data_IF_583596395378
#
_entry.id   IF_583596395378
#
_cell.length_a   1.000
_cell.length_b   1.000
_cell.length_c   1.000
_cell.angle_alpha   90.00
_cell.angle_beta   90.00
_cell.angle_gamma   90.00
#
_symmetry.space_group_name_H-M   'P 1'
#
loop_
_entity.id
_entity.type
_entity.pdbx_description
1 polymer ?
#
# COMPACT_ATOMS: atom_id res chain seq x y z
N UNK A 1 -11.85 -31.52 -5.28
CA UNK A 1 -10.72 -31.94 -6.56
C UNK A 1 -10.28 -30.29 -5.92
N UNK A 2 -8.84 -30.64 -6.59
CA UNK A 2 -8.02 -29.37 -5.94
C UNK A 2 -8.33 -28.07 -6.62
N UNK A 3 -8.45 -26.98 -5.68
CA UNK A 3 -7.82 -25.82 -5.80
C UNK A 3 -6.64 -25.60 -5.96
N UNK A 4 -5.94 -25.48 -7.34
CA UNK A 4 -4.53 -25.08 -7.23
C UNK A 4 -4.75 -23.52 -6.97
N UNK A 5 -3.54 -23.41 -6.01
CA UNK A 5 -3.30 -22.38 -5.98
C UNK A 5 -3.06 -21.32 -6.99
N UNK A 6 -3.82 -20.30 -7.83
CA UNK A 6 -3.01 -19.86 -8.54
C UNK A 6 -2.23 -18.03 -8.06
N UNK A 7 -1.06 -18.24 -8.14
CA UNK A 7 -0.18 -17.28 -7.79
C UNK A 7 -0.67 -15.85 -8.38
N UNK A 8 -1.32 -15.14 -8.08
CA UNK A 8 -1.80 -13.98 -8.17
C UNK A 8 -2.35 -13.73 -6.77
N UNK A 9 -1.64 -12.74 -5.68
CA UNK A 9 -2.38 -12.52 -4.82
C UNK A 9 -3.44 -11.35 -4.46
N UNK A 10 -4.68 -12.87 -4.85
CA UNK A 10 -5.77 -11.91 -4.35
C UNK A 10 -5.80 -12.15 -2.59
N UNK A 11 -5.88 -10.90 -2.42
CA UNK A 11 -6.33 -10.31 -0.58
C UNK A 11 -7.61 -11.07 -0.55
N UNK A 12 -8.04 -12.35 -0.43
CA UNK A 12 -9.27 -12.46 0.49
C UNK A 12 -9.44 -11.81 1.28
N UNK A 13 -9.99 -11.24 1.22
CA UNK A 13 -10.60 -10.44 2.69
C UNK A 13 -12.02 -10.97 2.99
N UNK A 14 -12.39 -10.99 4.08
CA UNK A 14 -14.00 -11.26 4.63
C UNK A 14 -14.84 -10.54 3.57
N UNK A 15 -16.10 -11.22 3.33
CA UNK A 15 -17.35 -10.60 3.16
C UNK A 15 -17.72 -9.52 3.55
N UNK A 16 -17.78 -8.03 3.34
CA UNK A 16 -17.70 -6.63 3.84
C UNK A 16 -16.25 -6.30 4.11
N UNK A 17 -15.33 -7.11 3.99
CA UNK A 17 -14.06 -5.98 4.30
C UNK A 17 -13.46 -5.27 2.56
N UNK A 18 -12.76 -4.40 3.62
CA UNK A 18 -11.84 -3.30 2.47
C UNK A 18 -10.43 -5.01 2.55
N UNK A 19 -10.40 -4.64 0.88
CA UNK A 19 -8.49 -4.88 0.89
C UNK A 19 -7.81 -3.39 0.40
N UNK A 20 -7.45 -2.97 1.31
CA UNK A 20 -5.80 -1.71 1.34
C UNK A 20 -5.16 -2.05 0.26
N UNK A 21 -3.89 -1.16 0.13
CA UNK A 21 -2.48 -0.93 -0.67
C UNK A 21 -1.76 -2.01 0.60
N UNK A 22 -0.83 -2.96 0.54
CA UNK A 22 -0.03 -3.14 1.01
C UNK A 22 0.44 -2.69 1.73
N UNK A 23 0.88 -1.68 1.30
CA UNK A 23 1.92 -0.06 1.50
C UNK A 23 1.44 0.68 2.91
N UNK A 24 -0.16 0.52 2.98
CA UNK A 24 -0.91 0.62 4.37
C UNK A 24 -1.22 -0.53 5.35
N UNK A 25 -1.33 -1.89 4.92
CA UNK A 25 -1.78 -3.08 5.58
C UNK A 25 -0.68 -3.95 6.07
N UNK A 26 -1.26 -5.08 6.89
CA UNK A 26 -1.02 -5.97 6.35
C UNK A 26 -1.61 -7.37 5.80
N UNK A 27 -0.56 -8.11 4.97
CA UNK A 27 -1.05 -9.22 4.78
C UNK A 27 -1.60 -10.27 5.30
N UNK A 28 -2.76 -10.76 5.27
CA UNK A 28 -3.36 -11.97 5.99
C UNK A 28 -2.24 -12.74 6.49
N UNK A 29 -1.99 -13.42 5.26
CA UNK A 29 -0.46 -14.40 5.30
C UNK A 29 0.59 -13.94 6.26
N UNK A 30 0.96 -12.14 6.83
CA UNK A 30 2.09 -12.13 7.07
C UNK A 30 1.72 -11.69 8.79
N UNK A 31 0.35 -12.00 9.53
CA UNK A 31 -0.40 -11.83 10.83
C UNK A 31 0.59 -12.30 11.85
N UNK A 32 0.33 -13.74 11.39
CA UNK A 32 1.51 -14.53 12.29
C UNK A 32 2.96 -14.09 12.74
N UNK A 33 3.48 -13.69 11.27
CA UNK A 33 4.88 -12.60 11.33
C UNK A 33 4.67 -11.58 12.69
N UNK A 34 4.01 -10.95 12.33
CA UNK A 34 3.90 -9.27 13.11
C UNK A 34 3.35 -9.78 14.33
N UNK A 35 2.91 -10.69 15.00
CA UNK A 35 2.99 -11.11 16.26
C UNK A 35 4.51 -11.94 16.92
N UNK A 36 4.96 -12.34 15.89
CA UNK A 36 6.39 -12.84 16.51
C UNK A 36 7.71 -11.36 16.65
N UNK A 37 6.69 -10.53 15.30
CA UNK A 37 8.00 -8.79 15.62
C UNK A 37 7.66 -8.19 16.77
N UNK A 38 6.26 -8.36 17.49
CA UNK A 38 5.75 -7.84 18.67
C UNK A 38 6.38 -8.07 19.76
N UNK A 39 6.39 -9.30 19.76
CA UNK A 39 7.08 -10.41 21.19
C UNK A 39 8.44 -10.48 21.16
N UNK A 40 9.26 -9.99 20.07
CA UNK A 40 10.46 -10.04 19.89
C UNK A 40 11.24 -8.90 21.24
N UNK A 41 10.86 -7.67 21.26
CA UNK A 41 11.74 -7.00 22.55
C UNK A 41 10.74 -7.28 23.74
N UNK A 42 10.01 -8.06 23.89
CA UNK A 42 9.62 -8.76 25.25
C UNK A 42 10.48 -9.84 25.32
N UNK A 43 11.28 -10.64 24.37
CA UNK A 43 11.64 -11.47 24.91
C UNK A 43 13.29 -11.39 25.15
N UNK A 44 13.94 -10.37 24.23
CA UNK A 44 15.03 -9.75 24.50
C UNK A 44 15.27 -9.20 26.16
N UNK A 45 14.09 -8.30 26.43
CA UNK A 45 14.43 -7.99 27.46
C UNK A 45 14.11 -8.93 28.68
N UNK A 46 13.61 -10.08 28.91
CA UNK A 46 13.35 -11.37 29.75
C UNK A 46 14.58 -11.72 29.40
N UNK A 47 15.55 -11.83 28.64
CA UNK A 47 16.69 -12.84 27.87
C UNK A 47 18.01 -11.77 28.82
N UNK A 48 17.89 -10.22 28.66
CA UNK A 48 18.67 -9.48 29.05
C UNK A 48 18.59 -8.87 30.71
N UNK A 49 17.32 -9.30 31.19
CA UNK A 49 16.94 -8.39 32.28
C UNK A 49 16.43 -9.06 33.26
N UNK A 50 16.42 -10.93 33.43
CA UNK A 50 15.00 -11.46 33.72
C UNK A 50 16.12 -12.95 33.67
N UNK A 51 17.33 -12.99 34.00
CA UNK A 51 17.98 -14.34 33.68
C UNK A 51 17.71 -15.76 34.65
N UNK A 52 17.45 -15.50 35.81
CA UNK A 52 17.28 -15.88 36.32
C UNK A 52 15.88 -16.88 36.36
N UNK A 53 14.92 -16.54 35.27
CA UNK A 53 13.25 -16.85 35.34
C UNK A 53 13.68 -18.04 33.43
N UNK A 54 15.22 -17.93 32.84
CA UNK A 54 15.27 -18.52 31.91
C UNK A 54 16.09 -19.95 32.21
N UNK A 55 15.97 -20.94 31.54
CA UNK A 55 16.84 -22.08 31.55
C UNK A 55 18.41 -21.74 31.33
N UNK A 56 19.02 -22.89 31.98
CA UNK A 56 20.54 -22.23 31.67
C UNK A 56 21.24 -22.93 30.44
N UNK A 57 20.45 -22.19 29.31
CA UNK A 57 21.25 -22.49 28.26
C UNK A 57 22.28 -21.73 27.76
N UNK A 58 23.30 -22.18 27.42
CA UNK A 58 24.91 -21.92 27.33
C UNK A 58 25.00 -20.71 25.91
N UNK A 59 24.29 -20.87 25.20
CA UNK A 59 23.70 -20.03 23.57
C UNK A 59 23.27 -18.81 24.42
N UNK A 60 22.62 -18.66 25.35
CA UNK A 60 21.92 -17.18 25.99
C UNK A 60 23.17 -16.43 26.95
N UNK A 61 24.18 -17.40 27.78
CA UNK A 61 24.84 -17.14 28.51
C UNK A 61 25.71 -16.18 27.18
N UNK A 62 26.30 -16.72 26.43
CA UNK A 62 27.16 -16.33 25.32
C UNK A 62 26.33 -14.60 24.73
N UNK A 63 25.14 -15.20 24.47
CA UNK A 63 24.37 -13.70 23.80
C UNK A 63 24.51 -12.53 24.78
N UNK A 64 24.53 -12.77 25.99
CA UNK A 64 24.59 -11.34 26.71
C UNK A 64 25.79 -11.07 26.93
N UNK A 65 26.92 -11.96 26.94
CA UNK A 65 28.17 -11.50 26.92
C UNK A 65 28.54 -10.54 26.06
N UNK A 66 27.82 -10.73 25.11
CA UNK A 66 28.29 -10.09 23.72
C UNK A 66 28.68 -8.38 23.58
N UNK A 67 29.03 -7.58 23.12
CA UNK A 67 28.99 -6.16 23.30
C UNK A 67 27.39 -5.80 23.02
N UNK A 68 27.29 -4.72 23.50
CA UNK A 68 25.85 -4.17 22.64
C UNK A 68 25.68 -4.11 21.43
N UNK A 69 26.28 -3.66 20.46
CA UNK A 69 26.53 -3.76 18.70
C UNK A 69 26.62 -4.98 18.10
N UNK A 70 27.02 -6.33 18.89
CA UNK A 70 27.18 -7.33 18.29
C UNK A 70 25.89 -8.07 18.65
N UNK A 71 25.11 -7.87 20.21
CA UNK A 71 23.67 -8.31 20.53
C UNK A 71 23.07 -7.54 19.80
N UNK A 72 22.75 -6.41 19.40
CA UNK A 72 21.79 -5.83 18.61
C UNK A 72 22.29 -6.50 17.13
N UNK A 73 23.17 -6.74 16.69
CA UNK A 73 23.20 -7.71 15.24
C UNK A 73 23.17 -9.07 15.33
N UNK A 74 22.77 -9.89 16.58
CA UNK A 74 22.34 -10.82 16.56
C UNK A 74 20.87 -10.96 16.84
N UNK A 75 20.43 -9.84 17.84
CA UNK A 75 18.88 -10.28 17.72
C UNK A 75 18.06 -9.66 16.42
N UNK A 76 18.98 -9.16 15.66
CA UNK A 76 18.30 -8.42 14.39
C UNK A 76 18.22 -9.75 13.69
N UNK A 77 19.12 -10.78 13.48
CA UNK A 77 19.62 -11.91 12.81
C UNK A 77 18.75 -12.58 13.09
N UNK A 78 18.18 -13.19 14.28
CA UNK A 78 17.17 -13.82 15.14
C UNK A 78 15.84 -13.81 14.90
N UNK A 79 15.33 -12.20 15.37
CA UNK A 79 14.18 -11.52 14.53
C UNK A 79 13.72 -11.88 13.35
N UNK A 80 14.90 -11.25 12.10
CA UNK A 80 14.19 -11.76 10.73
C UNK A 80 14.30 -13.45 10.34
N UNK A 81 15.25 -14.15 11.46
CA UNK A 81 15.19 -15.42 10.91
C UNK A 81 13.22 -16.40 11.35
N UNK A 82 13.01 -15.78 12.55
CA UNK A 82 11.90 -16.10 13.43
C UNK A 82 10.21 -15.23 12.36
N UNK A 83 11.07 -14.23 12.31
CA UNK A 83 9.59 -14.04 10.98
C UNK A 83 9.49 -14.05 9.66
N UNK A 84 10.56 -14.67 9.22
CA UNK A 84 10.95 -15.42 7.69
C UNK A 84 10.64 -16.88 8.41
N UNK A 85 10.52 -17.83 9.44
CA UNK A 85 10.21 -19.12 9.54
C UNK A 85 8.16 -18.60 9.74
N UNK A 86 8.15 -17.79 10.64
CA UNK A 86 6.38 -17.82 10.52
C UNK A 86 5.38 -17.44 9.29
N UNK A 87 6.53 -17.32 8.50
CA UNK A 87 5.96 -17.21 6.94
C UNK A 87 6.23 -18.33 6.14
N UNK A 88 6.57 -19.08 6.17
CA UNK A 88 7.03 -20.73 5.84
C UNK A 88 5.49 -21.51 5.67
N UNK A 89 4.70 -21.48 7.10
CA UNK A 89 3.82 -22.22 6.72
C UNK A 89 2.06 -21.37 6.01
N UNK A 90 2.27 -20.03 6.05
CA UNK A 90 1.39 -19.13 5.23
C UNK A 90 1.18 -19.36 4.07
N UNK A 91 2.83 -19.62 3.41
CA UNK A 91 2.64 -19.53 1.89
C UNK A 91 2.72 -21.12 0.85
N UNK A 92 2.38 -22.10 1.93
CA UNK A 92 1.78 -23.25 1.00
C UNK A 92 3.30 -23.88 0.40
N UNK A 93 2.73 -24.28 -0.13
CA UNK A 93 4.26 -25.50 -1.13
C UNK A 93 4.61 -24.61 -2.22
N UNK A 94 5.39 -23.66 -1.43
CA UNK A 94 5.54 -22.30 -2.96
C UNK A 94 6.91 -22.06 -3.42
N UNK A 95 8.12 -21.45 -3.76
CA UNK A 95 9.23 -21.01 -4.00
C UNK A 95 8.99 -20.06 -3.38
N UNK A 96 8.05 -19.27 -2.62
CA UNK A 96 8.50 -18.20 -1.41
C UNK A 96 9.02 -18.87 -0.45
N UNK A 97 7.72 -20.20 0.15
CA UNK A 97 8.23 -21.16 1.07
C UNK A 97 9.43 -21.96 1.58
N UNK A 98 10.39 -21.81 0.18
CA UNK A 98 11.48 -22.72 0.51
C UNK A 98 12.67 -21.13 0.57
N UNK A 99 12.63 -20.32 -0.18
CA UNK A 99 13.07 -19.11 0.03
C UNK A 99 13.03 -18.83 1.46
N UNK A 100 11.77 -18.37 2.17
CA UNK A 100 11.70 -18.41 3.38
C UNK A 100 12.61 -18.81 4.28
N UNK A 101 12.41 -20.58 4.40
CA UNK A 101 12.87 -21.54 5.30
C UNK A 101 14.42 -21.59 4.98
N UNK A 102 15.23 -21.07 3.48
CA UNK A 102 16.16 -21.15 3.34
C UNK A 102 17.04 -19.62 3.60
N UNK A 103 16.06 -18.53 3.68
CA UNK A 103 16.91 -17.25 4.11
C UNK A 103 16.55 -17.38 5.96
N UNK A 104 15.65 -17.74 6.88
CA UNK A 104 15.65 -17.99 8.27
C UNK A 104 17.00 -19.48 8.20
N UNK A 105 17.38 -19.97 7.53
CA UNK A 105 18.37 -21.27 7.94
C UNK A 105 19.39 -20.31 8.04
N UNK A 106 20.42 -19.66 7.37
CA UNK A 106 21.24 -18.93 6.74
C UNK A 106 21.30 -17.77 7.93
N UNK A 107 19.94 -17.17 8.36
CA UNK A 107 20.17 -16.15 9.14
C UNK A 107 20.22 -16.58 10.53
N UNK A 108 19.63 -17.82 10.93
CA UNK A 108 19.72 -18.80 12.42
C UNK A 108 21.18 -19.00 12.22
N UNK A 109 22.05 -19.74 11.24
CA UNK A 109 23.31 -20.14 11.09
C UNK A 109 24.18 -18.83 11.34
N UNK A 110 23.53 -17.71 10.93
CA UNK A 110 24.80 -16.39 10.89
C UNK A 110 24.29 -16.02 12.38
N UNK A 111 23.51 -15.89 13.01
CA UNK A 111 23.22 -15.63 14.76
C UNK A 111 24.24 -16.43 15.85
N UNK A 112 24.07 -17.69 14.89
CA UNK A 112 24.94 -18.93 15.60
C UNK A 112 26.12 -18.86 16.19
N UNK A 113 26.32 -18.56 14.92
CA UNK A 113 28.03 -18.20 14.38
C UNK A 113 28.61 -17.18 14.94
N UNK A 114 27.95 -15.52 15.00
CA UNK A 114 28.18 -14.46 15.81
C UNK A 114 28.32 -14.77 17.36
N UNK A 115 27.25 -15.47 17.69
CA UNK A 115 27.27 -15.64 19.38
C UNK A 115 28.03 -16.63 20.08
N UNK A 116 28.58 -17.35 18.90
CA UNK A 116 29.66 -18.84 19.18
C UNK A 116 30.77 -17.84 18.98
N UNK A 117 31.33 -17.00 18.48
CA UNK A 117 33.14 -16.52 18.40
C UNK A 117 32.83 -16.49 17.37
N UNK A 118 32.68 -17.36 15.98
CA UNK A 118 33.82 -18.01 15.35
C UNK A 118 33.96 -17.48 14.27
N UNK A 119 35.48 -17.63 13.41
CA UNK A 119 36.43 -16.68 12.79
C UNK A 119 35.02 -16.61 11.26
N UNK A 120 35.45 -15.01 11.16
CA UNK A 120 34.18 -14.40 10.01
C UNK A 120 32.98 -14.69 10.64
N UNK A 121 32.85 -14.88 11.69
CA UNK A 121 31.36 -14.61 12.20
C UNK A 121 30.44 -12.98 11.35
N UNK A 122 30.70 -12.17 11.68
CA UNK A 122 30.88 -10.82 11.17
C UNK A 122 30.95 -10.54 9.55
N UNK A 123 31.83 -10.72 8.91
CA UNK A 123 31.13 -11.14 7.61
C UNK A 123 29.80 -12.13 7.12
N UNK A 124 29.96 -13.31 7.70
CA UNK A 124 28.84 -14.24 7.52
C UNK A 124 27.09 -13.54 7.85
N UNK A 125 27.59 -12.81 8.94
CA UNK A 125 26.10 -12.10 9.17
C UNK A 125 25.95 -10.80 8.78
N UNK A 126 26.78 -10.46 8.10
CA UNK A 126 26.67 -9.04 7.37
C UNK A 126 26.48 -9.58 5.54
N UNK A 127 26.70 -10.54 5.07
CA UNK A 127 26.13 -11.54 3.74
C UNK A 127 24.88 -12.12 4.28
N UNK A 128 24.43 -12.27 5.75
CA UNK A 128 22.93 -13.20 5.41
C UNK A 128 22.01 -11.79 5.58
N UNK A 129 22.09 -10.62 6.48
CA UNK A 129 21.66 -9.74 6.16
C UNK A 129 21.90 -8.85 4.75
N UNK A 130 23.10 -8.66 4.19
CA UNK A 130 22.67 -8.41 2.59
C UNK A 130 22.16 -9.03 1.69
N UNK A 131 21.86 -10.67 1.50
CA UNK A 131 21.29 -11.05 0.96
C UNK A 131 20.05 -11.28 1.17
N UNK A 132 19.25 -11.19 2.68
CA UNK A 132 17.74 -10.91 2.59
C UNK A 132 17.48 -9.27 2.28
N UNK A 133 18.56 -8.66 2.19
CA UNK A 133 17.26 -6.94 1.45
C UNK A 133 17.62 -7.15 -0.06
N UNK A 134 18.67 -7.88 -0.82
CA UNK A 134 18.46 -8.59 -2.11
C UNK A 134 17.51 -9.19 -2.58
N UNK A 135 16.77 -9.91 -1.22
CA UNK A 135 15.78 -10.39 -1.63
C UNK A 135 14.56 -9.87 -1.91
N UNK A 136 14.58 -8.64 -0.86
CA UNK A 136 13.30 -7.87 -1.18
C UNK A 136 13.47 -6.91 -2.65
N UNK A 137 14.20 -6.85 -3.15
CA UNK A 137 15.04 -6.15 -4.07
C UNK A 137 14.39 -6.67 -5.41
N UNK A 138 15.12 -8.03 -5.26
CA UNK A 138 14.51 -9.14 -6.00
C UNK A 138 12.98 -9.46 -6.50
N UNK A 139 12.20 -9.09 -4.90
CA UNK A 139 10.72 -9.79 -5.04
C UNK A 139 10.21 -7.88 -5.43
N UNK A 140 10.49 -7.01 -5.22
CA UNK A 140 10.10 -5.57 -5.90
C UNK A 140 10.33 -5.64 -7.59
N UNK A 141 11.44 -5.85 -7.73
CA UNK A 141 11.76 -6.16 -9.27
C UNK A 141 11.10 -7.54 -9.97
N UNK A 142 10.34 -8.43 -9.33
CA UNK A 142 9.12 -9.13 -10.14
C UNK A 142 7.59 -8.46 -9.55
N UNK A 143 7.73 -7.58 -9.51
CA UNK A 143 6.28 -6.95 -9.14
C UNK A 143 5.70 -7.05 -7.34
N UNK A 144 6.04 -7.52 -6.84
CA UNK A 144 5.69 -8.01 -5.54
C UNK A 144 5.57 -6.80 -4.66
N UNK A 145 5.41 -5.82 -4.27
CA UNK A 145 5.22 -5.15 -3.33
C UNK A 145 4.94 -5.57 -1.52
N UNK A 146 6.21 -4.82 -0.63
CA UNK A 146 5.82 -5.26 0.29
C UNK A 146 5.12 -4.71 1.25
N UNK A 147 4.50 -5.49 2.20
CA UNK A 147 3.81 -4.94 3.42
C UNK A 147 4.30 -4.42 4.66
N UNK A 148 3.57 -3.74 5.50
CA UNK A 148 4.34 -3.36 6.40
C UNK A 148 4.89 -4.15 7.42
N UNK A 149 4.62 -5.63 7.54
CA UNK A 149 5.36 -6.50 8.26
C UNK A 149 6.62 -6.28 7.70
N UNK A 150 6.88 -6.72 6.24
CA UNK A 150 8.59 -6.94 5.69
C UNK A 150 8.67 -5.67 5.57
N UNK A 151 8.21 -4.41 5.52
CA UNK A 151 8.67 -3.65 5.57
C UNK A 151 9.45 -3.02 7.17
N UNK A 152 8.84 -3.90 8.53
CA UNK A 152 9.67 -3.60 9.65
C UNK A 152 10.58 -4.41 9.80
N UNK A 153 10.42 -5.98 9.07
CA UNK A 153 11.60 -6.94 9.46
C UNK A 153 12.81 -6.03 8.28
N UNK A 154 12.89 -5.60 7.13
CA UNK A 154 13.98 -5.19 6.51
C UNK A 154 14.62 -3.70 7.51
N UNK A 155 13.85 -2.89 8.29
CA UNK A 155 14.14 -2.04 9.08
C UNK A 155 15.01 -2.64 10.52
N UNK A 156 14.68 -4.03 10.49
CA UNK A 156 15.55 -4.47 11.42
C UNK A 156 16.82 -4.72 10.93
N UNK A 157 16.71 -6.05 9.90
CA UNK A 157 17.75 -6.02 9.04
C UNK A 157 18.83 -4.97 9.16
N UNK A 158 18.36 -3.26 8.74
CA UNK A 158 19.31 -2.39 8.18
C UNK A 158 20.20 -2.30 9.53
N UNK A 159 19.12 -2.27 10.55
CA UNK A 159 20.17 -1.69 11.83
C UNK A 159 20.76 -3.06 12.66
N UNK A 160 20.52 -4.13 12.19
CA UNK A 160 21.49 -5.26 12.74
C UNK A 160 22.84 -5.01 11.59
N UNK A 161 22.83 -4.83 10.55
CA UNK A 161 24.13 -4.46 9.52
C UNK A 161 24.53 -3.58 10.06
N UNK A 162 24.44 -2.37 10.19
CA UNK A 162 25.07 -1.28 10.63
C UNK A 162 25.45 -2.11 11.87
N UNK A 163 25.05 -1.72 12.96
CA UNK A 163 25.33 -2.92 14.39
C UNK A 163 26.67 -3.58 14.31
N UNK A 164 26.68 -4.09 12.94
CA UNK A 164 28.06 -5.07 12.47
C UNK A 164 29.22 -4.13 12.40
N UNK A 165 28.56 -3.09 11.41
CA UNK A 165 29.87 -2.21 11.23
C UNK A 165 30.58 -1.12 12.01
N UNK A 166 29.77 -0.94 13.16
CA UNK A 166 29.78 -0.02 14.48
C UNK A 166 31.02 -1.10 14.82
N UNK A 167 32.15 -0.10 15.69
CA UNK A 167 33.46 -0.27 16.59
C UNK A 167 33.03 -0.40 17.57
N UNK A 168 33.31 -1.93 18.32
CA UNK A 168 33.22 -1.93 19.40
C UNK A 168 33.86 -1.41 20.74
N UNK A 169 32.82 -0.84 21.65
CA UNK A 169 33.83 0.47 22.46
C UNK A 169 33.79 1.85 22.35
N UNK A 170 33.50 2.33 21.15
CA UNK A 170 33.20 3.52 20.26
C UNK A 170 32.75 4.71 21.60
N UNK A 171 33.72 5.67 22.06
CA UNK A 171 33.32 7.25 22.59
C UNK A 171 32.10 7.64 22.06
N UNK A 172 30.92 8.41 22.55
CA UNK A 172 30.24 8.88 21.83
C UNK A 172 29.78 9.41 20.80
N UNK A 173 30.80 10.23 19.94
CA UNK A 173 31.06 10.37 19.05
C UNK A 173 30.38 9.84 17.96
N UNK A 174 31.45 8.39 17.81
CA UNK A 174 31.54 7.57 16.77
C UNK A 174 29.89 6.86 17.10
N UNK A 175 29.53 6.70 18.29
CA UNK A 175 27.96 5.85 18.28
C UNK A 175 26.90 6.85 17.63
N UNK A 176 27.50 8.28 18.01
CA UNK A 176 26.50 8.82 17.35
C UNK A 176 26.07 8.81 15.61
N UNK A 177 27.69 8.92 15.34
CA UNK A 177 27.51 8.54 13.87
C UNK A 177 27.01 7.38 13.58
N UNK A 178 27.57 5.98 14.35
CA UNK A 178 26.79 5.40 13.87
C UNK A 178 25.05 4.88 13.66
N UNK A 179 24.61 5.69 14.85
CA UNK A 179 23.08 6.08 14.96
C UNK A 179 22.52 6.33 13.71
N UNK A 180 22.89 7.95 13.74
CA UNK A 180 22.92 8.75 12.14
C UNK A 180 22.63 7.95 11.05
N UNK A 181 23.85 7.17 11.21
CA UNK A 181 24.01 6.56 9.75
C UNK A 181 22.45 5.29 9.63
N UNK A 182 22.03 4.65 10.82
CA UNK A 182 21.06 4.18 11.02
C UNK A 182 20.12 4.21 10.54
N UNK A 183 19.84 5.81 11.22
CA UNK A 183 18.67 6.78 11.06
C UNK A 183 18.64 6.92 9.10
N UNK A 184 19.31 7.38 8.69
CA UNK A 184 19.90 7.27 7.15
C UNK A 184 19.57 6.46 6.36
N UNK A 185 19.92 5.23 6.74
CA UNK A 185 19.91 4.07 6.26
C UNK A 185 18.40 3.43 6.12
N UNK A 186 17.55 3.32 7.53
CA UNK A 186 16.68 3.07 7.64
C UNK A 186 15.42 3.87 6.71
N UNK A 187 15.90 5.15 6.61
CA UNK A 187 15.16 6.09 6.05
C UNK A 187 14.57 5.94 4.27
N UNK A 188 16.15 6.26 3.91
CA UNK A 188 16.06 5.39 2.85
C UNK A 188 15.33 4.42 2.23
N UNK A 189 15.54 3.20 2.87
CA UNK A 189 14.50 1.81 2.65
C UNK A 189 13.35 2.16 2.60
N UNK A 190 13.02 2.31 3.98
CA UNK A 190 11.53 3.09 3.44
C UNK A 190 10.60 3.89 2.56
N UNK A 191 11.40 5.41 1.88
CA UNK A 191 11.69 6.20 1.50
C UNK A 191 11.62 5.37 -0.08
N UNK A 192 12.56 4.64 -0.67
CA UNK A 192 12.82 3.91 -1.64
C UNK A 192 11.22 3.00 -2.18
N UNK A 193 11.12 2.49 -1.53
CA UNK A 193 10.11 1.57 -1.03
C UNK A 193 8.71 2.16 -1.18
N UNK A 194 8.86 3.83 -1.04
CA UNK A 194 7.63 4.07 -0.99
C UNK A 194 7.37 4.61 -2.21
N UNK A 195 8.83 5.21 -2.77
CA UNK A 195 9.34 6.08 -4.39
C UNK A 195 8.42 4.78 -5.09
N UNK A 196 8.72 3.36 -5.18
CA UNK A 196 8.15 2.43 -5.89
C UNK A 196 7.43 2.35 -5.87
N UNK A 197 6.20 2.28 -5.12
CA UNK A 197 4.58 2.41 -4.83
C UNK A 197 4.28 3.35 -5.33
N UNK A 198 4.53 4.34 -5.05
CA UNK A 198 4.09 5.90 -5.94
C UNK A 198 4.17 5.61 -7.31
N UNK A 199 5.39 5.10 -7.79
CA UNK A 199 5.97 5.35 -9.48
C UNK A 199 4.47 3.55 -9.94
N UNK A 200 4.61 2.96 -8.84
CA UNK A 200 3.89 1.44 -9.50
C UNK A 200 2.31 2.13 -9.88
N UNK A 201 2.23 3.04 -8.72
CA UNK A 201 0.50 3.46 -8.98
C UNK A 201 0.36 4.22 -9.83
N UNK A 202 1.46 5.46 -10.78
CA UNK A 202 1.27 6.09 -11.37
C UNK A 202 1.99 5.60 -13.51
N UNK A 203 2.34 4.59 -13.20
CA UNK A 203 3.23 4.04 -14.08
C UNK A 203 2.60 2.88 -15.34
N UNK A 204 1.94 3.60 -16.21
CA UNK A 204 2.18 3.35 -17.97
C UNK A 204 1.67 2.11 -18.17
N UNK A 205 0.34 1.14 -18.68
CA UNK A 205 0.47 0.80 -20.05
C UNK A 205 -0.53 -1.11 -19.71
N UNK A 206 -1.32 -1.52 -19.98
CA UNK A 206 -2.13 -2.59 -20.73
C UNK A 206 -1.07 -3.73 -20.33
N UNK A 207 -1.36 -4.34 -19.22
CA UNK A 207 -1.17 -5.84 -19.10
C UNK A 207 -2.04 -6.21 -18.02
N UNK A 208 -2.70 -7.29 -18.14
CA UNK A 208 -3.59 -7.66 -16.95
C UNK A 208 -3.09 -8.25 -16.02
N UNK A 209 -2.81 -7.68 -15.53
CA UNK A 209 -1.55 -9.01 -14.49
C UNK A 209 -1.63 -8.45 -12.48
N UNK A 210 -2.54 -6.86 -12.92
CA UNK A 210 -2.09 -6.36 -11.24
C UNK A 210 -3.72 -6.64 -10.63
N UNK A 211 -4.24 -7.47 -11.11
CA UNK A 211 -5.73 -7.76 -11.21
C UNK A 211 -5.58 -7.96 -9.00
N UNK A 212 -5.17 -8.22 -8.79
CA UNK A 212 -5.35 -8.19 -7.20
C UNK A 212 -4.96 -7.47 -5.97
N UNK A 213 -4.06 -6.30 -6.41
CA UNK A 213 -3.61 -5.44 -5.18
C UNK A 213 -4.14 -3.79 -5.71
N UNK A 214 -5.40 -3.33 -4.19
CA UNK A 214 -5.31 -1.87 -4.46
C UNK A 214 -4.18 -1.03 -5.12
N UNK A 215 -4.31 0.34 -5.68
CA UNK A 215 -3.42 1.10 -5.89
C UNK A 215 -3.14 2.20 -4.23
N UNK A 216 -1.64 2.74 -4.24
CA UNK A 216 -1.83 3.22 -3.22
C UNK A 216 -2.97 4.13 -2.70
N UNK A 217 -3.32 4.33 -1.31
CA UNK A 217 -4.17 5.10 -1.03
C UNK A 217 -6.07 4.71 -1.56
N UNK A 218 -6.27 3.47 -1.91
CA UNK A 218 -7.02 3.15 -2.97
C UNK A 218 -7.62 1.53 -2.17
N UNK A 219 -9.04 1.53 -1.58
CA UNK A 219 -9.35 0.45 -0.84
C UNK A 219 -10.24 0.10 -1.49
N UNK A 220 -10.28 -1.86 -1.58
CA UNK A 220 -11.46 -2.20 -2.65
C UNK A 220 -12.12 -3.00 -1.85
N UNK A 221 -13.69 -3.04 -1.30
CA UNK A 221 -14.48 -4.18 -1.41
C UNK A 221 -14.26 -5.21 -1.36
N UNK A 222 -13.70 -6.64 -1.02
CA UNK A 222 -12.96 -7.82 -1.17
C UNK A 222 -13.94 -8.25 -2.57
N UNK A 223 -13.62 -8.78 -3.50
CA UNK A 223 -14.28 -8.95 -4.73
C UNK A 223 -14.26 -11.12 -4.81
N UNK A 224 -15.24 -11.41 -5.39
CA UNK A 224 -14.76 -13.27 -5.50
C UNK A 224 -14.41 -13.67 -6.52
N UNK A 225 -13.91 -12.54 -7.21
CA UNK A 225 -13.02 -12.43 -8.89
C UNK A 225 -13.77 -13.46 -9.90
N UNK A 226 -14.89 -13.72 -9.73
CA UNK A 226 -16.23 -13.92 -10.63
C UNK A 226 -16.14 -13.55 -11.89
N UNK A 227 -16.21 -13.88 -12.81
CA UNK A 227 -16.84 -13.01 -14.36
C UNK A 227 -18.03 -12.68 -14.53
N UNK A 228 -18.82 -11.18 -15.00
CA UNK A 228 -19.64 -10.68 -14.88
C UNK A 228 -21.10 -11.89 -15.83
N UNK A 229 -21.86 -11.55 -14.99
CA UNK A 229 -23.13 -12.25 -15.28
C UNK A 229 -23.77 -10.85 -16.70
N UNK A 230 -24.81 -11.87 -17.60
CA UNK A 230 -25.17 -11.37 -18.84
C UNK A 230 -25.96 -10.07 -17.70
N UNK A 231 -26.97 -10.65 -16.96
CA UNK A 231 -27.37 -9.27 -16.32
C UNK A 231 -26.84 -8.18 -15.65
N UNK A 232 -25.45 -8.32 -15.13
CA UNK A 232 -24.64 -7.52 -14.52
C UNK A 232 -23.76 -6.66 -15.38
N UNK A 233 -24.19 -7.22 -16.71
CA UNK A 233 -23.01 -6.55 -18.17
C UNK A 233 -24.22 -5.61 -18.74
N UNK A 234 -25.53 -5.75 -18.85
CA UNK A 234 -26.47 -5.49 -18.99
C UNK A 234 -26.63 -3.98 -18.51
N UNK A 235 -26.56 -4.09 -16.94
CA UNK A 235 -27.13 -3.19 -15.42
C UNK A 235 -26.04 -2.21 -16.03
N UNK A 236 -24.46 -2.55 -15.86
CA UNK A 236 -23.47 -1.59 -16.12
C UNK A 236 -23.95 -0.72 -17.92
N UNK A 237 -24.03 -1.55 -18.62
CA UNK A 237 -24.40 -0.86 -19.85
C UNK A 237 -25.55 0.34 -19.64
N UNK A 238 -26.76 0.05 -18.96
CA UNK A 238 -27.79 1.17 -18.98
C UNK A 238 -27.76 1.80 -17.76
N UNK A 239 -26.74 1.81 -16.74
CA UNK A 239 -25.61 2.72 -16.32
C UNK A 239 -25.32 3.63 -16.60
N UNK A 240 -24.04 3.22 -17.90
CA UNK A 240 -23.79 3.67 -18.11
C UNK A 240 -24.18 5.09 -19.33
N UNK A 241 -25.20 4.43 -20.09
CA UNK A 241 -25.73 5.26 -20.98
C UNK A 241 -26.64 6.25 -20.78
N UNK A 242 -27.17 5.53 -19.13
CA UNK A 242 -28.36 6.64 -18.23
C UNK A 242 -27.32 8.06 -18.13
N UNK A 243 -26.00 7.79 -17.72
CA UNK A 243 -25.27 8.54 -17.22
C UNK A 243 -24.30 9.83 -18.41
N UNK A 244 -24.68 9.28 -19.09
CA UNK A 244 -24.23 10.00 -20.20
C UNK A 244 -25.09 11.05 -21.00
N UNK A 245 -26.62 10.22 -20.94
CA UNK A 245 -27.55 11.00 -21.41
C UNK A 245 -27.76 12.49 -20.56
N UNK A 246 -27.72 12.06 -18.90
CA UNK A 246 -27.86 12.98 -17.71
C UNK A 246 -26.80 13.92 -18.33
N UNK A 247 -25.13 13.72 -17.76
CA UNK A 247 -24.53 14.53 -17.57
C UNK A 247 -24.24 15.42 -19.34
N UNK A 248 -24.90 15.29 -20.27
CA UNK A 248 -24.72 16.24 -21.41
C UNK A 248 -25.03 17.70 -21.12
N UNK A 249 -25.63 17.73 -20.32
CA UNK A 249 -25.82 19.32 -19.83
C UNK A 249 -25.30 20.29 -19.30
N UNK A 250 -24.01 18.89 -18.56
CA UNK A 250 -22.77 19.78 -17.95
C UNK A 250 -21.58 19.98 -18.26
N UNK A 251 -21.51 19.52 -19.81
CA UNK A 251 -20.31 19.88 -20.46
C UNK A 251 -20.53 21.51 -20.97
N UNK A 252 -21.08 22.27 -20.41
CA UNK A 252 -21.21 23.64 -19.93
C UNK A 252 -20.93 23.67 -18.58
N UNK A 253 -19.68 24.20 -17.46
CA UNK A 253 -19.51 24.45 -16.64
C UNK A 253 -20.57 25.63 -15.91
N UNK A 254 -20.87 26.16 -16.55
CA UNK A 254 -22.12 27.47 -16.02
C UNK A 254 -23.74 26.56 -15.39
N UNK A 255 -23.96 25.82 -16.63
CA UNK A 255 -25.36 24.76 -15.82
C UNK A 255 -24.82 23.82 -15.09
N UNK A 256 -23.66 23.43 -14.86
CA UNK A 256 -23.22 22.87 -13.57
C UNK A 256 -23.03 23.11 -12.32
N UNK A 257 -22.85 25.03 -12.09
CA UNK A 257 -22.60 25.39 -11.68
C UNK A 257 -24.29 25.94 -11.07
N UNK A 258 -24.99 26.73 -11.83
CA UNK A 258 -26.40 26.62 -12.15
C UNK A 258 -27.13 25.81 -11.19
N UNK A 259 -27.11 24.27 -11.30
CA UNK A 259 -27.30 23.22 -10.81
C UNK A 259 -27.34 22.63 -9.20
N UNK A 260 -26.15 23.22 -8.61
CA UNK A 260 -25.67 23.26 -7.42
C UNK A 260 -24.33 23.12 -7.06
N UNK A 261 -23.51 22.42 -7.98
CA UNK A 261 -22.17 21.67 -8.14
C UNK A 261 -21.24 23.00 -8.13
N UNK A 262 -20.47 23.09 -7.55
CA UNK A 262 -18.71 23.98 -6.85
C UNK A 262 -18.17 23.69 -8.28
N UNK A 263 -18.64 23.73 -9.55
CA UNK A 263 -17.70 23.86 -11.01
C UNK A 263 -17.12 25.38 -10.56
N UNK A 264 -17.47 26.02 -9.65
CA UNK A 264 -16.29 27.16 -10.29
C UNK A 264 -14.88 27.34 -9.81
N UNK A 265 -13.56 28.01 -10.64
CA UNK A 265 -12.92 27.60 -10.73
C UNK A 265 -11.63 26.42 -10.98
N UNK A 266 -12.24 25.51 -12.07
CA UNK A 266 -12.05 24.42 -12.63
C UNK A 266 -10.41 24.90 -13.07
N UNK A 267 -9.42 23.62 -12.51
CA UNK A 267 -8.29 23.51 -12.80
C UNK A 267 -7.84 22.21 -12.84
N UNK A 268 -6.32 22.32 -13.13
CA UNK A 268 -6.16 20.53 -12.95
C UNK A 268 -6.52 19.42 -13.78
N UNK A 269 -6.31 18.51 -13.60
CA UNK A 269 -6.73 16.97 -14.59
C UNK A 269 -8.05 16.02 -14.22
N UNK A 270 -8.01 16.69 -12.63
CA UNK A 270 -8.80 15.58 -11.65
C UNK A 270 -9.57 17.04 -11.00
N UNK A 271 -10.81 17.71 -11.49
CA UNK A 271 -11.16 18.17 -10.44
C UNK A 271 -12.93 17.79 -10.18
N UNK A 272 -12.77 17.85 -8.99
CA UNK A 272 -13.88 17.10 -8.59
C UNK A 272 -15.24 18.34 -8.24
N UNK A 273 -16.43 18.68 -8.65
CA UNK A 273 -17.10 19.48 -8.87
C UNK A 273 -18.39 18.76 -7.64
N UNK A 274 -18.45 18.60 -6.76
CA UNK A 274 -19.51 18.36 -5.80
C UNK A 274 -20.67 19.36 -5.87
N UNK A 275 -22.23 18.52 -5.53
CA UNK A 275 -23.33 18.59 -5.03
C UNK A 275 -23.60 18.70 -4.07
N UNK A 276 -22.98 19.35 -2.61
CA UNK A 276 -23.72 19.19 -1.49
C UNK A 276 -24.76 18.74 -1.15
N UNK A 277 -25.82 18.91 -1.69
CA UNK A 277 -27.10 18.42 -1.60
C UNK A 277 -27.47 16.89 -2.03
N UNK A 278 -27.14 16.81 -3.05
CA UNK A 278 -26.63 15.09 -3.73
C UNK A 278 -26.09 13.90 -2.89
N UNK A 279 -24.80 14.82 -2.07
CA UNK A 279 -23.88 14.11 -1.24
C UNK A 279 -24.70 13.55 -0.25
N UNK A 280 -25.82 13.81 0.26
CA UNK A 280 -27.06 14.05 1.49
C UNK A 280 -28.34 13.96 1.17
N UNK A 281 -28.71 13.32 -0.12
CA UNK A 281 -30.17 13.19 -0.39
C UNK A 281 -30.35 11.78 -0.42
N UNK A 282 -29.57 10.90 0.20
CA UNK A 282 -29.57 9.35 0.50
C UNK A 282 -29.61 8.46 -1.14
N UNK A 283 -29.90 9.29 -2.04
CA UNK A 283 -29.72 8.67 -3.05
C UNK A 283 -28.40 8.07 -3.35
N UNK A 284 -28.23 6.86 -4.22
CA UNK A 284 -27.16 6.22 -4.92
C UNK A 284 -27.39 5.76 -5.69
N UNK A 285 -26.24 6.20 -6.38
CA UNK A 285 -25.62 5.43 -7.88
C UNK A 285 -27.45 6.05 -8.68
N UNK A 286 -27.55 7.59 -8.86
CA UNK A 286 -28.96 8.23 -9.65
C UNK A 286 -28.03 8.79 -10.37
N UNK A 287 -28.01 8.49 -11.92
CA UNK A 287 -27.26 9.03 -13.15
C UNK A 287 -27.83 10.32 -12.89
N UNK A 288 -29.03 10.69 -12.84
CA UNK A 288 -29.70 12.18 -12.44
C UNK A 288 -29.18 13.47 -11.02
N UNK A 289 -28.76 12.98 -10.82
CA UNK A 289 -28.64 13.23 -9.47
C UNK A 289 -27.00 12.80 -8.86
N UNK A 290 -25.78 12.63 -9.81
CA UNK A 290 -24.52 12.26 -9.34
C UNK A 290 -23.66 13.33 -8.47
N UNK A 291 -23.27 12.39 -7.37
CA UNK A 291 -22.57 13.63 -6.10
C UNK A 291 -21.66 14.71 -6.36
N UNK A 292 -20.73 14.31 -7.43
CA UNK A 292 -20.04 14.86 -8.08
C UNK A 292 -19.90 14.80 -9.74
N UNK A 293 -19.29 15.68 -10.30
CA UNK A 293 -19.50 16.43 -11.60
C UNK A 293 -17.24 15.77 -11.74
N UNK A 294 -16.53 15.45 -12.77
CA UNK A 294 -15.26 15.24 -12.62
C UNK A 294 -14.91 16.50 -13.63
N UNK A 295 -14.14 17.17 -13.95
CA UNK A 295 -13.52 17.98 -15.09
C UNK A 295 -11.90 17.86 -15.50
N UNK A 296 -11.93 17.78 -16.38
CA UNK A 296 -10.28 18.20 -16.34
C UNK A 296 -10.02 19.64 -17.29
N UNK A 297 -8.77 19.95 -17.07
CA UNK A 297 -8.64 21.50 -18.31
C UNK A 297 -7.75 20.76 -19.32
N UNK A 298 -7.74 21.34 -20.42
CA UNK A 298 -6.80 21.15 -21.79
C UNK A 298 -5.78 22.47 -21.52
N UNK A 299 -4.87 21.52 -22.02
CA UNK A 299 -3.43 22.61 -22.10
C UNK A 299 -3.80 24.40 -22.61
N UNK A 300 -4.92 24.36 -23.37
CA UNK A 300 -5.36 26.02 -23.78
C UNK A 300 -6.51 26.76 -23.06
N UNK A 301 -6.71 26.04 -21.22
CA UNK A 301 -7.43 27.11 -20.28
C UNK A 301 -8.71 25.70 -20.64
N UNK A 302 -8.84 24.96 -21.26
CA UNK A 302 -10.44 24.83 -21.77
C UNK A 302 -10.78 23.85 -20.67
N UNK A 303 -12.67 24.09 -20.05
CA UNK A 303 -12.61 22.65 -19.31
C UNK A 303 -13.41 21.64 -20.24
N UNK A 304 -13.19 20.12 -20.11
CA UNK A 304 -13.53 18.95 -20.65
C UNK A 304 -14.18 18.34 -19.36
N UNK A 305 -15.41 18.07 -19.42
CA UNK A 305 -16.70 16.96 -18.16
C UNK A 305 -15.80 15.55 -18.85
N UNK A 306 -15.41 14.80 -17.79
CA UNK A 306 -14.80 13.59 -18.34
C UNK A 306 -15.77 12.74 -18.12
N UNK A 307 -16.33 12.98 -16.82
CA UNK A 307 -17.78 11.91 -16.36
C UNK A 307 -18.20 12.18 -14.71
N UNK A 308 -18.53 11.77 -14.11
CA UNK A 308 -19.21 11.80 -13.17
C UNK A 308 -18.44 10.58 -11.30
N UNK A 309 -18.79 11.21 -10.95
CA UNK A 309 -18.16 9.99 -9.66
C UNK A 309 -19.59 9.84 -8.65
N UNK A 310 -19.67 8.47 -8.25
CA UNK A 310 -21.49 8.45 -7.75
C UNK A 310 -20.64 8.15 -6.23
N UNK A 311 -21.22 8.94 -5.10
CA UNK A 311 -20.55 8.34 -3.80
C UNK A 311 -21.58 7.69 -2.45
N UNK A 312 -21.28 6.70 -1.61
CA UNK A 312 -22.25 6.44 -0.61
C UNK A 312 -22.29 7.29 0.16
N UNK A 313 -23.28 7.28 0.85
CA UNK A 313 -23.51 7.71 2.02
C UNK A 313 -22.92 7.05 3.15
N UNK A 314 -22.03 7.17 4.17
CA UNK A 314 -21.29 7.02 5.12
C UNK A 314 -20.33 6.08 5.15
N UNK A 315 -19.39 5.94 6.08
CA UNK A 315 -18.44 5.90 6.31
C UNK A 315 -18.33 3.74 6.46
N UNK A 316 -17.85 3.11 5.38
CA UNK A 316 -18.05 1.98 5.26
C UNK A 316 -19.20 0.75 4.99
N UNK A 317 -20.37 1.96 4.76
CA UNK A 317 -21.04 1.68 3.89
C UNK A 317 -20.65 0.90 2.07
N UNK A 318 -21.10 -0.01 1.54
CA UNK A 318 -21.04 -0.40 0.31
C UNK A 318 -22.11 0.16 -0.66
N UNK A 319 -21.50 0.40 -1.84
CA UNK A 319 -22.33 1.02 -2.92
C UNK A 319 -23.39 -0.12 -3.51
N UNK A 320 -23.93 0.15 -4.28
CA UNK A 320 -24.76 -1.15 -5.23
C UNK A 320 -23.82 -1.95 -6.43
N UNK A 321 -23.42 -2.99 -6.14
CA UNK A 321 -22.53 -3.48 -7.62
C UNK A 321 -23.68 -3.98 -8.56
N UNK A 322 -24.36 -3.11 -9.42
CA UNK A 322 -25.30 -3.45 -10.21
C UNK A 322 -24.85 -4.07 -11.68
N UNK A 323 -23.60 -3.76 -11.94
CA UNK A 323 -22.57 -4.64 -12.74
C UNK A 323 -21.65 -5.35 -12.39
N UNK A 324 -21.51 -5.80 -11.01
CA UNK A 324 -20.52 -6.94 -10.19
C UNK A 324 -19.08 -6.72 -10.80
N UNK A 325 -18.56 -7.15 -11.10
CA UNK A 325 -17.19 -6.84 -11.18
C UNK A 325 -16.87 -5.95 -12.23
N UNK A 326 -17.77 -5.15 -13.10
CA UNK A 326 -17.75 -4.35 -14.06
C UNK A 326 -17.42 -3.02 -13.33
N UNK A 327 -18.08 -2.93 -12.11
CA UNK A 327 -18.91 -1.50 -11.58
C UNK A 327 -18.43 -1.29 -9.79
N UNK A 328 -17.03 -1.79 -9.61
CA UNK A 328 -16.15 -2.07 -8.52
C UNK A 328 -16.25 -0.49 -7.94
N UNK A 329 -16.87 -0.36 -6.88
CA UNK A 329 -16.83 0.75 -5.73
C UNK A 329 -15.14 0.60 -5.38
N UNK A 330 -14.92 1.90 -4.67
CA UNK A 330 -13.58 1.62 -3.94
C UNK A 330 -13.65 3.23 -3.35
N UNK A 331 -13.04 2.94 -2.13
CA UNK A 331 -12.76 3.99 -0.84
C UNK A 331 -11.40 4.63 -1.09
N UNK A 332 -10.99 5.54 -0.61
CA UNK A 332 -9.57 5.93 -0.42
C UNK A 332 -9.39 6.02 1.21
N UNK A 333 -7.75 5.40 1.13
CA UNK A 333 -7.62 5.06 2.62
C UNK A 333 -6.10 6.16 3.09
N UNK A 334 -6.10 6.53 4.13
CA UNK A 334 -4.64 7.04 4.73
C UNK A 334 -5.02 8.38 3.77
N UNK A 335 -6.28 9.18 3.39
CA UNK A 335 -5.71 10.43 3.06
C UNK A 335 -6.01 11.24 3.85
N UNK A 336 -4.71 12.57 3.50
CA UNK A 336 -4.97 13.40 3.81
C UNK A 336 -5.75 14.87 3.74
N UNK A 337 -6.68 15.55 5.03
CA UNK A 337 -7.53 16.83 4.29
C UNK A 337 -7.08 17.99 4.97
N UNK A 338 -6.61 18.97 4.07
CA UNK A 338 -6.09 20.01 4.70
C UNK A 338 -7.49 20.85 5.15
N UNK A 339 -7.03 21.96 6.24
CA UNK A 339 -8.26 22.39 7.01
C UNK A 339 -8.49 23.82 7.07
N UNK A 340 -7.69 24.57 5.75
CA UNK A 340 -8.71 25.54 5.13
C UNK A 340 -7.68 26.17 4.00
N UNK A 341 -8.58 26.28 2.59
CA UNK A 341 -9.57 25.14 2.66
C UNK A 341 -9.85 24.35 2.55
N UNK A 342 -10.68 23.35 3.24
CA UNK A 342 -10.53 21.74 3.13
C UNK A 342 -11.07 21.14 1.61
N UNK A 343 -9.97 20.62 1.44
CA UNK A 343 -9.26 20.04 -0.05
C UNK A 343 -8.01 18.76 -0.01
N UNK A 344 -8.38 17.72 -0.68
CA UNK A 344 -7.45 16.93 -0.45
C UNK A 344 -5.99 17.57 -0.75
N UNK A 345 -5.01 16.61 0.36
CA UNK A 345 -4.14 17.59 0.61
C UNK A 345 -2.85 16.66 -0.14
N UNK A 346 -2.75 15.43 -0.09
CA UNK A 346 -2.57 14.11 -0.79
C UNK A 346 -2.84 13.08 0.24
N UNK A 347 -1.27 12.13 0.46
CA UNK A 347 -1.41 10.47 1.24
C UNK A 347 -0.89 10.61 2.70
N UNK A 348 -0.98 9.89 3.72
CA UNK A 348 -0.14 9.90 4.84
C UNK A 348 1.00 9.77 4.44
N UNK A 349 1.98 10.36 4.92
CA UNK A 349 3.82 9.70 4.76
C UNK A 349 3.97 8.41 5.36
N UNK A 350 4.91 8.09 4.77
CA UNK A 350 5.74 6.41 5.15
C UNK A 350 5.66 6.74 6.84
N UNK A 351 5.93 7.59 7.57
CA UNK A 351 5.57 8.28 9.28
C UNK A 351 4.30 7.85 9.64
N UNK A 352 3.62 7.62 8.69
CA UNK A 352 1.73 8.09 8.98
C UNK A 352 1.51 9.36 9.42
N UNK A 353 2.05 10.51 8.91
CA UNK A 353 1.72 11.70 8.93
C UNK A 353 1.48 12.15 8.17
N UNK A 354 0.43 13.32 8.05
CA UNK A 354 -0.02 13.97 6.93
C UNK A 354 0.87 15.43 7.01
N UNK A 355 0.78 16.58 6.36
CA UNK A 355 1.51 17.58 5.94
C UNK A 355 0.66 18.29 6.84
N UNK A 356 1.52 19.48 7.45
CA UNK A 356 0.94 20.55 8.48
C UNK A 356 0.18 20.81 7.98
N UNK A 357 -0.66 21.19 8.77
CA UNK A 357 -2.10 21.95 8.51
C UNK A 357 -3.50 21.19 8.04
N UNK A 358 -2.84 19.80 7.82
CA UNK A 358 -4.08 19.00 7.45
C UNK A 358 -4.17 17.75 8.42
N UNK A 359 -5.31 16.95 8.59
CA UNK A 359 -5.54 15.94 9.09
C UNK A 359 -5.65 14.10 8.65
N UNK A 360 -5.70 13.49 9.56
CA UNK A 360 -6.30 12.04 8.34
C UNK A 360 -7.11 11.65 8.45
N UNK A 361 -7.88 11.56 7.37
CA UNK A 361 -8.79 10.23 7.24
C UNK A 361 -8.41 9.12 6.61
N UNK A 362 -8.54 7.90 7.86
CA UNK A 362 -8.23 6.47 7.45
C UNK A 362 -8.92 5.98 6.30
N UNK A 363 -9.86 6.42 6.22
CA UNK A 363 -10.82 5.53 5.14
C UNK A 363 -12.38 6.46 4.87
N UNK A 364 -12.49 7.00 3.35
CA UNK A 364 -13.44 7.69 2.99
C UNK A 364 -15.01 6.62 2.57
N UNK A 365 -15.61 7.78 2.25
CA UNK A 365 -16.73 7.02 1.69
C UNK A 365 -16.22 5.86 0.52
N UNK A 366 -17.35 5.23 0.04
CA UNK A 366 -17.17 4.38 -0.99
C UNK A 366 -17.62 5.37 -1.87
N UNK A 367 -16.68 5.37 -3.59
CA UNK A 367 -16.97 5.64 -4.58
C UNK A 367 -17.03 5.08 -5.67
N UNK A 368 -17.78 5.46 -6.60
CA UNK A 368 -17.38 4.84 -8.54
C UNK A 368 -17.46 5.99 -9.16
N UNK A 369 -16.55 5.93 -10.10
CA UNK A 369 -16.55 7.16 -11.06
C UNK A 369 -16.99 6.03 -12.33
N UNK A 370 -17.50 7.17 -13.06
CA UNK A 370 -18.10 6.73 -14.95
C UNK A 370 -17.87 7.54 -15.51
N UNK A 371 -17.13 6.88 -16.55
CA UNK A 371 -16.17 8.04 -17.57
C UNK A 371 -16.83 8.33 -19.19
N UNK A 372 -17.55 9.35 -19.38
CA UNK A 372 -18.06 9.76 -20.35
C UNK A 372 -17.85 9.98 -21.17
N UNK A 373 -16.37 10.53 -21.07
CA UNK A 373 -15.70 11.14 -22.23
C UNK A 373 -15.48 10.03 -23.47
N UNK A 374 -15.59 11.05 -24.47
CA UNK A 374 -15.33 10.03 -25.72
C UNK A 374 -14.33 9.45 -25.76
N UNK A 375 -14.19 7.71 -25.80
CA UNK A 375 -12.79 7.44 -26.33
C UNK A 375 -12.20 6.87 -24.98
N UNK A 376 -12.57 6.79 -23.91
CA UNK A 376 -12.12 6.29 -22.51
C UNK A 376 -11.86 4.84 -22.66
N UNK A 377 -10.54 3.88 -22.65
CA UNK A 377 -10.52 3.44 -22.11
C UNK A 377 -10.96 2.02 -21.49
N UNK A 378 -11.62 2.90 -20.22
CA UNK A 378 -12.70 2.31 -19.32
C UNK A 378 -13.75 2.87 -19.33
N UNK A 379 -14.97 2.64 -18.99
CA UNK A 379 -16.13 3.35 -18.27
C UNK A 379 -15.94 3.37 -16.92
N UNK A 380 -15.51 2.34 -16.03
CA UNK A 380 -15.87 2.07 -14.43
C UNK A 380 -14.77 2.51 -14.10
N UNK A 381 -14.12 2.95 -12.84
CA UNK A 381 -12.88 2.71 -12.42
C UNK A 381 -12.00 4.36 -12.09
N UNK A 382 -10.94 3.77 -12.16
CA UNK A 382 -10.08 5.12 -12.48
C UNK A 382 -9.51 5.07 -14.11
N UNK A 383 -9.06 6.01 -14.46
CA UNK A 383 -8.64 6.46 -16.00
C UNK A 383 -7.24 7.18 -15.86
N UNK A 384 -6.74 6.22 -16.95
CA UNK A 384 -5.55 5.87 -17.34
C UNK A 384 -4.88 7.58 -17.55
N UNK A 385 -4.16 8.06 -17.17
CA UNK A 385 -3.55 9.24 -17.09
C UNK A 385 -2.59 9.84 -18.15
N UNK A 386 -1.97 8.52 -18.99
CA UNK A 386 -1.40 8.70 -20.49
C UNK A 386 -2.32 9.16 -21.14
N UNK A 387 -3.28 7.80 -21.50
CA UNK A 387 -4.28 8.35 -22.61
C UNK A 387 -5.08 9.85 -21.85
N UNK A 388 -5.42 9.92 -20.80
CA UNK A 388 -5.95 11.44 -20.48
C UNK A 388 -5.21 12.45 -21.09
N UNK A 389 -3.68 11.98 -20.91
CA UNK A 389 -2.70 13.09 -21.41
C UNK A 389 -2.90 13.83 -23.01
N UNK A 390 -2.63 12.57 -23.44
CA UNK A 390 -2.74 12.60 -24.83
C UNK A 390 -3.75 12.53 -25.75
N UNK A 391 -5.02 12.32 -25.42
CA UNK A 391 -6.59 12.26 -25.62
C UNK A 391 -7.17 13.75 -25.22
N UNK A 392 -7.14 14.01 -24.13
CA UNK A 392 -8.06 14.76 -23.44
C UNK A 392 -7.42 16.09 -23.72
N UNK A 393 -6.11 16.29 -22.51
CA UNK A 393 -5.66 17.38 -22.38
C UNK A 393 -4.92 17.89 -23.64
N UNK A 394 -4.44 17.50 -24.09
CA UNK A 394 -4.03 17.71 -25.53
C UNK A 394 -4.46 18.69 -26.45
N UNK A 395 -4.37 19.82 -26.95
CA UNK A 395 -5.22 20.50 -28.15
C UNK A 395 -5.66 19.58 -29.19
N UNK A 396 -6.29 19.35 -29.76
CA UNK A 396 -6.39 18.93 -30.96
C UNK A 396 -6.06 19.80 -32.19
N UNK A 397 -4.95 19.04 -33.03
CA UNK A 397 -4.52 19.47 -34.09
C UNK A 397 -5.89 20.22 -35.22
N UNK A 398 -5.82 21.46 -35.92
CA UNK A 398 -6.59 22.30 -36.74
C UNK A 398 -7.24 21.46 -37.35
#
# INVERSE_FOLDING_TARGET
MNRLAHGGGHVEGAPGSYVGSLLYDVAPEHVPALVVLALLPLVAVLVHRLPAVLPPVPWLGRLRALPAERALAAWALVASAAVHVALVPTHGLSGWSFAFAADAGLLGWAAHRLVTGRRRAGLTAAVALGGSLLGLLAGLAAGHMPDQVAMACKVVEVAGLLALGAPVGAGRARRVLTTSGVAAGTSLVVVGVWAVGLSAGHGDGGDGHHAGSPALGVAMPAGDGEDPTVAQTAAAEDLYRSTVRSLARYADPAAAVAAGYKATGIRGHDFHADNPEYTKDDATLDPDRPETLVYAVREDGTPVLLGAMYQVEGLRTHGPAVGGPLTTWHAHEQVCFGLLPPSLAGLTSPLGVCPAGSFTVALTNEMIHVWTVPGAPQRFGDIDEGWLKEHVLAVPAP
#
